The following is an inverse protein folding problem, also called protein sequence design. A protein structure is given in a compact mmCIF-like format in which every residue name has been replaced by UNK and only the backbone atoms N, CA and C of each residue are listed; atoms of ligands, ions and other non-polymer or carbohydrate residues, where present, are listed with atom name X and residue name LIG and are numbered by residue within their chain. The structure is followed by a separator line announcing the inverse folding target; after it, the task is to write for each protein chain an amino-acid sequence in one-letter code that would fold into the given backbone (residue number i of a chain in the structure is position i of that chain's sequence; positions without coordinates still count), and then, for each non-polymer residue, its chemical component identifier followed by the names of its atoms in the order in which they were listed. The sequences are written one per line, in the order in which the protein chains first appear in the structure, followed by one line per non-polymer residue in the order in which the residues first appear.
data_IF_971090446472
#
_entry.id   IF_971090446472
#
_cell.length_a   1.000
_cell.length_b   1.000
_cell.length_c   1.000
_cell.angle_alpha   90.00
_cell.angle_beta   90.00
_cell.angle_gamma   90.00
#
_symmetry.space_group_name_H-M   'P 1'
#
loop_
_entity.id
_entity.type
_entity.pdbx_description
1 polymer ?
#
# COMPACT_ATOMS: atom_id res chain seq x y z
N UNK A 1 22.90 5.66 -11.07
CA UNK A 1 22.38 6.54 -9.93
C UNK A 1 22.69 6.61 -8.35
N UNK A 2 23.42 7.62 -7.85
CA UNK A 2 24.19 7.52 -6.02
C UNK A 2 22.56 7.97 -5.52
N UNK A 3 22.58 7.13 -3.84
CA UNK A 3 21.10 7.69 -3.23
C UNK A 3 21.85 9.58 -3.07
N UNK A 4 22.66 9.91 -3.00
CA UNK A 4 22.51 11.51 -2.45
C UNK A 4 22.70 12.37 -3.61
N UNK A 5 21.84 11.75 -4.45
CA UNK A 5 22.04 12.65 -5.91
C UNK A 5 20.27 13.16 -5.69
N UNK A 6 19.73 11.89 -5.16
CA UNK A 6 18.11 12.19 -4.95
C UNK A 6 18.01 13.32 -4.16
N UNK A 7 17.17 14.25 -4.71
CA UNK A 7 16.89 15.54 -4.11
C UNK A 7 15.49 16.08 -3.90
N UNK A 8 14.80 15.53 -5.33
CA UNK A 8 13.59 15.96 -5.70
C UNK A 8 12.59 14.71 -5.90
N UNK A 9 11.77 14.31 -5.33
CA UNK A 9 10.71 12.81 -4.99
C UNK A 9 9.38 13.40 -5.87
N UNK A 10 9.00 12.93 -7.14
CA UNK A 10 7.48 12.76 -7.69
C UNK A 10 7.21 11.78 -6.67
N UNK A 11 5.34 12.38 -6.10
CA UNK A 11 4.91 11.59 -5.67
C UNK A 11 3.50 11.45 -6.60
N UNK A 12 3.32 10.42 -7.79
CA UNK A 12 1.35 10.36 -8.19
C UNK A 12 0.23 9.72 -7.74
N UNK A 13 -0.60 10.22 -7.25
CA UNK A 13 -1.80 9.89 -6.33
C UNK A 13 -1.15 10.74 -5.41
N UNK A 14 -2.31 11.02 -4.80
CA UNK A 14 -2.20 12.01 -3.57
C UNK A 14 -3.52 11.82 -2.33
N UNK A 15 -4.11 10.03 -2.89
CA UNK A 15 -4.80 9.28 -2.26
C UNK A 15 -4.14 8.71 -0.87
N UNK A 16 -4.71 8.18 -0.19
CA UNK A 16 -4.23 7.87 1.18
C UNK A 16 -2.45 7.65 1.60
N UNK A 17 -2.42 6.77 0.39
CA UNK A 17 -0.99 6.16 0.38
C UNK A 17 0.28 7.24 0.33
N UNK A 18 0.03 7.70 -1.02
CA UNK A 18 0.41 9.21 -1.57
C UNK A 18 1.07 9.79 -0.77
N UNK A 19 -0.14 10.42 0.28
CA UNK A 19 0.02 12.11 0.97
C UNK A 19 0.56 11.55 2.06
N UNK A 20 0.38 9.99 2.92
CA UNK A 20 1.50 9.75 3.40
C UNK A 20 3.12 9.58 3.64
N UNK A 21 3.34 8.92 2.30
CA UNK A 21 4.52 8.89 1.33
C UNK A 21 5.41 10.23 1.15
N UNK A 22 4.21 11.10 0.75
CA UNK A 22 4.71 12.49 0.96
C UNK A 22 5.44 13.00 2.27
N UNK A 23 4.46 12.88 3.18
CA UNK A 23 5.13 13.65 4.08
C UNK A 23 6.21 12.53 5.04
N UNK A 24 6.40 11.51 4.64
CA UNK A 24 7.56 10.51 5.10
C UNK A 24 8.64 11.24 4.39
N UNK A 25 8.52 11.21 2.97
CA UNK A 25 9.69 11.61 2.51
C UNK A 25 10.13 13.29 2.89
N UNK A 26 9.36 13.29 2.91
CA UNK A 26 9.38 15.02 3.64
C UNK A 26 10.34 15.61 4.84
N UNK A 27 9.94 14.60 5.67
CA UNK A 27 10.15 14.48 7.08
C UNK A 27 11.19 13.92 7.43
N UNK A 28 11.65 12.90 6.49
CA UNK A 28 12.90 11.88 7.27
C UNK A 28 13.81 12.03 6.52
N UNK A 29 13.54 12.02 4.92
CA UNK A 29 14.62 12.27 3.33
C UNK A 29 14.40 13.47 3.21
N UNK A 30 13.95 14.68 4.09
CA UNK A 30 14.26 15.97 3.84
C UNK A 30 14.34 16.22 2.27
N UNK A 31 13.66 15.42 1.02
CA UNK A 31 13.68 15.58 0.00
C UNK A 31 12.57 16.98 -0.39
N UNK A 32 12.83 17.82 -1.20
CA UNK A 32 11.56 18.41 -2.19
C UNK A 32 10.82 17.74 -3.00
N UNK A 33 9.11 17.89 -2.64
CA UNK A 33 8.16 16.54 -3.06
C UNK A 33 7.45 17.28 -4.05
N UNK A 34 7.19 16.81 -4.81
CA UNK A 34 5.90 17.27 -5.49
C UNK A 34 5.13 16.15 -6.14
N UNK A 35 3.74 16.14 -4.88
CA UNK A 35 3.06 15.64 -5.15
C UNK A 35 1.68 15.95 -6.40
N UNK A 36 1.31 14.65 -7.03
CA UNK A 36 0.39 14.53 -8.02
C UNK A 36 -1.18 13.98 -7.92
N UNK A 37 -2.09 14.66 -8.95
CA UNK A 37 -3.24 13.89 -8.35
C UNK A 37 -4.35 14.34 -9.58
N UNK A 38 -5.17 14.14 -10.21
CA UNK A 38 -6.26 14.67 -11.43
C UNK A 38 -7.02 15.92 -11.19
N UNK A 39 -6.88 16.24 -9.98
CA UNK A 39 -7.41 17.50 -9.43
C UNK A 39 -6.68 18.02 -8.03
N UNK A 40 -7.06 19.58 -8.37
CA UNK A 40 -6.99 20.58 -6.98
C UNK A 40 -7.76 20.47 -6.01
N UNK A 41 -8.76 19.72 -5.64
CA UNK A 41 -9.63 19.21 -4.94
C UNK A 41 -9.32 18.13 -3.84
N UNK A 42 -8.32 17.07 -4.99
CA UNK A 42 -8.14 16.29 -4.34
C UNK A 42 -6.61 16.38 -3.32
N UNK A 43 -5.91 16.94 -4.56
CA UNK A 43 -4.45 18.02 -4.06
C UNK A 43 -4.79 18.26 -2.38
N UNK A 44 -5.97 19.23 -2.24
CA UNK A 44 -6.40 20.18 -0.55
C UNK A 44 -6.57 19.22 0.01
N UNK A 45 -7.09 17.87 -0.24
CA UNK A 45 -7.56 17.00 1.06
C UNK A 45 -6.34 16.22 0.94
N UNK A 46 -5.14 16.24 0.33
CA UNK A 46 -4.63 14.90 0.28
C UNK A 46 -3.32 16.28 1.75
N UNK A 47 -2.91 17.49 1.42
CA UNK A 47 -2.29 18.61 2.51
C UNK A 47 -2.95 18.63 3.35
N UNK A 48 -4.52 18.59 3.65
CA UNK A 48 -5.19 18.39 5.09
C UNK A 48 -5.28 16.64 6.08
N UNK A 49 -4.85 16.19 4.89
CA UNK A 49 -4.86 14.92 5.78
C UNK A 49 -3.29 14.63 6.29
N UNK A 50 -2.16 15.43 5.27
CA UNK A 50 -0.61 15.27 5.88
C UNK A 50 -0.85 16.41 7.24
N UNK A 51 -1.32 17.09 7.16
CA UNK A 51 -1.50 17.96 8.16
C UNK A 51 -1.82 17.31 9.52
N UNK A 52 -2.93 16.42 9.32
CA UNK A 52 -3.58 15.31 10.53
C UNK A 52 -2.76 14.51 10.79
N UNK A 53 -2.36 13.86 9.87
CA UNK A 53 -1.52 12.63 10.72
C UNK A 53 -0.17 12.85 11.11
N UNK A 54 0.47 14.49 10.57
CA UNK A 54 1.78 14.86 10.97
C UNK A 54 1.20 15.29 12.22
N UNK A 55 0.38 15.84 12.99
CA UNK A 55 -0.05 15.99 14.24
C UNK A 55 -0.41 15.20 15.11
N UNK A 56 -1.46 14.35 14.82
CA UNK A 56 -1.56 12.95 15.36
C UNK A 56 -0.49 12.32 15.85
N UNK A 57 0.72 11.62 14.69
CA UNK A 57 1.83 11.11 15.08
C UNK A 57 3.00 11.18 15.58
N UNK A 58 2.85 12.54 15.75
CA UNK A 58 3.81 13.50 16.19
C UNK A 58 3.89 14.60 16.72
N UNK A 59 3.61 15.38 16.32
CA UNK A 59 3.57 16.91 17.10
C UNK A 59 2.42 16.54 18.36
N UNK A 60 1.60 15.78 18.42
CA UNK A 60 0.62 15.41 19.60
C UNK A 60 1.32 15.10 20.61
N UNK A 61 2.53 13.81 20.38
CA UNK A 61 3.52 12.54 21.03
C UNK A 61 4.42 13.73 21.08
N UNK A 62 4.63 14.98 21.04
CA UNK A 62 6.08 15.81 21.39
C UNK A 62 7.49 15.18 20.91
N UNK A 63 7.25 14.70 19.31
CA UNK A 63 8.54 13.83 18.59
C UNK A 63 8.92 15.74 17.64
N UNK A 64 7.52 16.35 17.23
CA UNK A 64 8.13 17.51 16.30
C UNK A 64 7.46 18.64 16.98
N UNK A 65 7.65 20.11 16.81
CA UNK A 65 6.89 20.84 16.93
C UNK A 65 5.97 21.16 16.13
N UNK A 66 4.80 22.40 16.17
CA UNK A 66 4.01 23.01 15.48
C UNK A 66 4.79 23.50 14.12
N UNK A 67 6.21 24.54 14.24
CA UNK A 67 6.70 25.10 13.62
C UNK A 67 7.44 24.25 12.80
N UNK A 68 8.08 22.80 12.47
CA UNK A 68 8.38 21.77 11.81
C UNK A 68 7.33 21.07 11.57
N UNK A 69 6.36 20.81 11.75
CA UNK A 69 5.36 20.51 10.89
C UNK A 69 5.28 20.89 10.09
N UNK A 70 5.02 22.37 10.18
CA UNK A 70 5.40 23.41 8.56
C UNK A 70 6.16 23.78 7.36
N UNK A 71 7.16 23.18 8.65
CA UNK A 71 7.98 23.09 7.30
C UNK A 71 8.45 21.91 6.70
N UNK A 72 8.09 20.80 7.43
CA UNK A 72 7.81 19.95 6.51
C UNK A 72 6.57 19.83 5.31
N UNK A 73 5.45 20.69 5.55
CA UNK A 73 4.26 20.96 4.29
C UNK A 73 4.86 21.25 3.72
N UNK A 74 5.91 22.84 3.88
CA UNK A 74 6.27 23.47 3.29
C UNK A 74 7.50 23.26 1.77
N UNK A 75 7.62 21.65 2.33
CA UNK A 75 8.51 20.98 1.12
C UNK A 75 7.59 20.47 0.24
N UNK A 76 6.31 20.17 0.37
CA UNK A 76 5.50 19.88 -0.58
C UNK A 76 4.88 20.57 -1.18
N UNK A 77 4.98 20.08 -2.80
CA UNK A 77 4.27 21.13 -3.93
C UNK A 77 3.44 20.12 -4.42
N UNK A 78 2.03 20.64 -5.07
CA UNK A 78 0.88 20.41 -5.09
C UNK A 78 0.91 20.80 -7.33
N UNK A 79 0.81 19.51 -7.46
CA UNK A 79 0.24 20.17 -9.09
C UNK A 79 -1.03 18.68 -9.85
N UNK A 80 -1.41 19.52 -10.89
CA UNK A 80 -2.40 18.23 -11.15
C UNK A 80 -1.77 17.39 -12.80
N UNK A 81 -0.37 18.18 -12.98
CA UNK A 81 0.20 17.58 -13.82
C UNK A 81 1.68 16.11 -13.66
N UNK A 82 0.98 15.47 -14.27
CA UNK A 82 1.88 14.20 -14.13
C UNK A 82 3.43 14.14 -14.94
N UNK A 83 3.09 15.09 -16.36
CA UNK A 83 4.24 15.55 -16.78
C UNK A 83 5.16 16.69 -16.46
N UNK A 84 4.41 17.42 -15.43
CA UNK A 84 5.32 18.81 -15.00
C UNK A 84 6.08 17.94 -13.48
N UNK A 85 5.68 16.60 -13.00
CA UNK A 85 5.72 16.27 -11.79
C UNK A 85 7.19 15.15 -11.77
N UNK A 86 7.33 14.64 -13.32
CA UNK A 86 8.34 13.74 -13.38
C UNK A 86 9.23 14.54 -14.45
N UNK A 87 9.37 15.79 -14.99
CA UNK A 87 10.18 16.40 -15.32
C UNK A 87 11.31 16.36 -14.79
N UNK A 88 10.79 17.25 -13.51
CA UNK A 88 11.96 17.60 -12.31
C UNK A 88 12.48 16.81 -11.21
N UNK A 89 11.30 15.52 -11.28
CA UNK A 89 11.94 14.73 -10.68
C UNK A 89 13.60 13.76 -10.46
N UNK A 90 14.33 13.33 -9.10
CA UNK A 90 15.34 12.57 -9.37
C UNK A 90 14.37 11.17 -9.15
N UNK A 91 13.56 11.08 -8.67
CA UNK A 91 12.76 9.72 -8.40
C UNK A 91 11.65 9.65 -8.10
N UNK A 92 10.69 8.61 -8.68
CA UNK A 92 9.34 8.83 -8.78
C UNK A 92 8.86 7.62 -7.71
N UNK A 93 7.13 7.59 -7.15
CA UNK A 93 6.94 6.70 -6.64
C UNK A 93 5.40 6.92 -7.06
N UNK A 94 4.88 6.03 -7.66
CA UNK A 94 3.47 6.28 -8.18
C UNK A 94 2.73 5.59 -7.11
N UNK A 95 1.40 6.25 -6.32
CA UNK A 95 0.27 5.62 -5.79
C UNK A 95 -1.25 5.69 -6.02
N UNK A 96 -1.28 5.59 -7.25
CA UNK A 96 -2.72 6.00 -8.12
C UNK A 96 -3.43 4.84 -7.80
N UNK A 97 -4.85 4.66 -7.99
CA UNK A 97 -5.44 3.59 -7.48
C UNK A 97 -5.19 2.57 -8.37
N UNK A 98 -5.54 1.11 -7.49
CA UNK A 98 -5.32 -0.04 -7.74
C UNK A 98 -5.49 -0.71 -8.75
N UNK A 99 -5.16 -0.20 -10.43
CA UNK A 99 -5.91 -0.94 -11.52
C UNK A 99 -4.59 -1.15 -11.95
N UNK A 100 -4.27 -2.04 -12.92
CA UNK A 100 -3.22 -2.42 -13.70
C UNK A 100 -3.15 -1.36 -14.98
N UNK A 101 -4.06 -1.45 -15.66
CA UNK A 101 -4.30 -0.57 -16.86
C UNK A 101 -3.93 1.06 -16.89
N UNK A 102 -4.53 1.66 -15.28
CA UNK A 102 -3.78 2.87 -15.08
C UNK A 102 -2.51 3.04 -14.73
N UNK A 103 -2.41 2.11 -14.05
CA UNK A 103 -1.04 2.03 -13.81
C UNK A 103 -0.10 2.32 -15.12
N UNK A 104 -0.37 1.10 -15.87
CA UNK A 104 0.47 1.43 -17.14
C UNK A 104 0.32 2.37 -17.93
N UNK A 105 -0.51 3.55 -17.71
CA UNK A 105 -0.89 4.55 -18.25
C UNK A 105 0.06 5.36 -17.63
N UNK A 106 -0.08 5.45 -16.26
CA UNK A 106 0.63 6.53 -15.79
C UNK A 106 2.13 6.08 -15.98
N UNK A 107 2.93 5.08 -16.14
CA UNK A 107 4.00 4.42 -16.20
C UNK A 107 4.28 5.11 -17.42
N UNK A 108 3.75 4.92 -18.50
CA UNK A 108 3.90 5.28 -20.45
C UNK A 108 3.92 6.81 -20.03
N UNK A 109 3.44 7.27 -19.46
CA UNK A 109 3.63 8.94 -19.06
C UNK A 109 4.80 9.33 -18.61
N UNK A 110 4.78 9.07 -17.35
CA UNK A 110 6.13 9.09 -16.52
C UNK A 110 7.65 8.92 -17.47
N UNK A 111 7.28 7.79 -18.35
CA UNK A 111 8.81 6.95 -19.10
C UNK A 111 9.22 8.37 -20.28
N UNK A 112 8.10 8.86 -20.66
CA UNK A 112 8.19 9.61 -22.02
C UNK A 112 8.59 11.24 -21.02
N UNK A 113 8.18 11.55 -19.83
CA UNK A 113 8.67 13.14 -19.42
C UNK A 113 9.95 13.16 -18.49
N UNK A 114 10.18 11.83 -17.60
CA UNK A 114 11.16 11.52 -16.78
C UNK A 114 12.31 11.73 -17.77
N UNK A 115 13.59 11.90 -16.95
CA UNK A 115 15.00 12.10 -17.61
C UNK A 115 15.41 10.46 -17.36
N UNK A 116 15.75 10.02 -18.03
CA UNK A 116 16.31 8.69 -19.23
C UNK A 116 16.97 7.06 -17.19
N UNK A 117 17.41 8.55 -16.56
CA UNK A 117 18.15 7.56 -15.49
C UNK A 117 17.05 7.59 -14.55
N UNK A 118 16.10 8.37 -14.33
CA UNK A 118 15.20 7.87 -12.87
C UNK A 118 14.56 6.74 -12.85
N UNK A 119 14.54 6.14 -11.95
CA UNK A 119 13.79 5.19 -10.96
C UNK A 119 12.42 5.81 -10.82
N UNK A 120 11.65 4.48 -11.78
CA UNK A 120 10.06 4.72 -11.40
C UNK A 120 9.57 3.74 -10.57
N UNK A 121 9.32 4.08 -8.95
CA UNK A 121 9.12 3.38 -8.45
C UNK A 121 7.17 2.80 -8.46
N UNK A 122 6.35 1.97 -7.99
CA UNK A 122 4.76 1.37 -7.79
C UNK A 122 4.43 1.24 -6.33
N UNK A 123 3.92 1.91 -5.77
CA UNK A 123 3.22 1.71 -4.43
C UNK A 123 2.05 0.54 -4.37
N UNK A 124 1.95 -0.14 -5.84
CA UNK A 124 1.07 -1.47 -5.95
C UNK A 124 1.51 -2.10 -4.65
N UNK A 125 0.30 -2.64 -4.01
CA UNK A 125 0.42 -3.99 -2.64
C UNK A 125 0.19 -5.64 -3.47
N UNK A 126 -0.17 -5.60 -5.11
CA UNK A 126 0.00 -7.10 -5.41
C UNK A 126 0.26 -6.89 -7.54
N UNK A 127 -0.52 -5.78 -7.80
CA UNK A 127 -0.25 -5.92 -9.23
C UNK A 127 1.25 -6.39 -9.66
N UNK A 128 1.30 -6.44 -10.89
CA UNK A 128 2.67 -7.02 -11.78
C UNK A 128 3.54 -5.70 -11.72
N UNK A 129 4.79 -5.45 -11.07
CA UNK A 129 6.16 -4.61 -11.84
C UNK A 129 6.33 -5.10 -12.73
N UNK A 130 6.78 -6.09 -13.21
CA UNK A 130 7.09 -6.69 -14.64
C UNK A 130 6.01 -6.36 -16.24
N UNK A 131 4.73 -6.28 -15.70
CA UNK A 131 3.55 -5.27 -16.08
C UNK A 131 3.75 -4.06 -16.78
N UNK A 132 4.16 -3.34 -15.65
CA UNK A 132 4.50 -1.81 -15.36
C UNK A 132 5.65 -1.72 -16.41
N UNK A 133 6.57 -2.56 -15.62
CA UNK A 133 7.86 -2.70 -16.34
C UNK A 133 7.92 -2.18 -18.19
N UNK A 134 6.78 -3.18 -18.98
CA UNK A 134 6.59 -3.72 -20.36
C UNK A 134 6.44 -2.92 -21.07
N UNK A 135 5.56 -0.96 -20.66
CA UNK A 135 5.35 -0.28 -21.18
C UNK A 135 6.37 0.99 -20.96
N UNK A 136 7.32 0.73 -20.72
CA UNK A 136 8.65 1.72 -20.30
C UNK A 136 9.82 1.44 -21.26
N UNK A 137 10.16 2.27 -21.18
CA UNK A 137 11.98 2.35 -22.21
C UNK A 137 12.86 2.17 -21.45
N UNK A 138 12.71 1.52 -19.75
CA UNK A 138 13.98 1.91 -18.65
C UNK A 138 12.94 1.07 -17.98
N UNK A 139 12.90 -0.29 -18.64
CA UNK A 139 12.39 -1.78 -17.69
C UNK A 139 13.01 -1.85 -16.34
N UNK A 140 14.15 -1.88 -16.52
CA UNK A 140 15.37 -1.88 -15.39
C UNK A 140 15.52 -1.09 -14.65
N UNK A 141 14.56 -0.03 -14.15
CA UNK A 141 14.62 1.28 -13.62
C UNK A 141 12.98 1.38 -13.46
N UNK A 142 12.41 0.31 -13.56
CA UNK A 142 10.98 0.09 -12.47
C UNK A 142 11.59 -0.89 -11.48
N UNK A 143 10.88 -0.46 -10.35
CA UNK A 143 10.78 -1.40 -9.30
C UNK A 143 9.85 -1.29 -8.25
N UNK A 144 9.35 -2.13 -7.88
CA UNK A 144 8.16 -1.85 -6.67
C UNK A 144 8.37 -1.84 -5.75
N UNK A 145 7.94 -0.80 -4.80
CA UNK A 145 8.49 -0.04 -3.46
C UNK A 145 6.97 0.04 -2.28
N UNK A 146 6.85 -1.08 -1.90
CA UNK A 146 5.54 -1.06 -1.07
C UNK A 146 5.48 -1.07 0.12
N UNK A 147 4.53 0.22 0.27
CA UNK A 147 4.50 0.76 1.43
C UNK A 147 3.50 0.11 2.80
N UNK A 148 3.40 -0.13 4.07
CA UNK A 148 2.00 -0.73 4.79
C UNK A 148 1.51 0.77 5.44
N UNK A 149 0.40 0.39 5.31
CA UNK A 149 -0.27 1.70 5.89
C UNK A 149 -0.82 0.96 7.51
N UNK A 150 -0.57 2.55 8.74
CA UNK A 150 0.36 3.99 8.08
C UNK A 150 1.60 3.78 7.89
N UNK A 151 2.03 4.44 6.88
CA UNK A 151 3.39 4.65 6.52
C UNK A 151 4.03 5.17 8.29
N UNK A 152 3.21 6.71 8.65
CA UNK A 152 4.20 6.59 9.79
C UNK A 152 4.85 5.49 10.93
N UNK A 153 3.73 4.67 10.99
CA UNK A 153 4.49 3.60 11.97
C UNK A 153 4.89 2.00 11.50
N UNK A 154 4.57 1.82 10.02
CA UNK A 154 4.64 0.37 9.92
C UNK A 154 6.35 0.46 9.84
N UNK A 155 6.76 -0.21 9.80
CA UNK A 155 8.55 -0.50 9.68
C UNK A 155 8.89 -0.67 8.01
N UNK A 156 8.38 -1.88 7.53
CA UNK A 156 8.10 -2.70 6.53
C UNK A 156 8.01 -1.67 5.43
N UNK A 157 8.92 -2.32 4.30
CA UNK A 157 8.91 -1.76 2.74
C UNK A 157 9.37 -3.00 2.21
N UNK A 158 8.43 -3.51 1.32
CA UNK A 158 8.87 -4.34 0.15
C UNK A 158 9.17 -3.84 -0.88
N UNK A 159 10.52 -4.07 -1.51
CA UNK A 159 11.03 -3.85 -2.82
C UNK A 159 10.88 -5.55 -3.39
N UNK A 160 9.87 -4.87 -4.61
CA UNK A 160 9.60 -5.74 -5.47
C UNK A 160 10.59 -5.98 -6.77
N UNK A 161 11.24 -7.08 -6.94
CA UNK A 161 11.67 -6.99 -8.47
C UNK A 161 11.46 -7.54 -9.24
N UNK A 162 10.82 -6.83 -10.74
CA UNK A 162 10.60 -7.26 -11.49
C UNK A 162 11.53 -7.76 -12.65
N UNK A 163 11.03 -8.55 -13.30
CA UNK A 163 11.59 -9.37 -14.14
C UNK A 163 12.62 -8.66 -14.51
N UNK A 164 12.91 -7.72 -15.12
CA UNK A 164 13.71 -6.97 -15.88
C UNK A 164 14.56 -5.54 -14.96
N UNK A 165 13.97 -5.45 -13.55
CA UNK A 165 14.78 -4.84 -12.85
C UNK A 165 15.64 -4.99 -12.40
N UNK A 166 16.18 -4.21 -12.28
CA UNK A 166 18.42 -3.91 -12.23
C UNK A 166 18.38 -4.29 -10.67
N UNK A 167 19.44 -4.80 -10.51
CA UNK A 167 20.42 -5.25 -9.20
C UNK A 167 20.74 -3.56 -8.65
N UNK A 168 20.87 -2.72 -9.12
CA UNK A 168 21.45 -1.56 -8.54
C UNK A 168 20.00 -0.56 -8.47
N UNK A 169 19.23 -1.13 -9.32
CA UNK A 169 17.96 -0.78 -8.80
C UNK A 169 17.19 -1.12 -7.58
N UNK A 170 17.32 -2.06 -7.47
CA UNK A 170 17.01 -2.93 -6.24
C UNK A 170 17.53 -2.13 -4.77
N UNK A 171 18.99 -1.95 -5.01
CA UNK A 171 19.94 -1.68 -3.87
C UNK A 171 19.64 -0.24 -3.51
N UNK A 172 19.78 0.55 -4.47
CA UNK A 172 19.25 1.85 -4.54
C UNK A 172 17.92 2.15 -3.71
N UNK A 173 16.83 1.34 -4.20
CA UNK A 173 15.54 1.63 -3.47
C UNK A 173 15.53 1.06 -1.65
N UNK A 174 16.46 0.14 -2.10
CA UNK A 174 16.65 -0.96 -0.38
C UNK A 174 17.52 0.53 0.40
N UNK A 175 18.27 0.98 -0.17
CA UNK A 175 19.06 2.24 0.83
C UNK A 175 18.28 3.57 0.65
N UNK A 176 17.33 4.02 0.12
CA UNK A 176 16.54 4.63 0.02
C UNK A 176 15.47 4.76 1.40
N UNK A 177 15.01 3.22 0.94
CA UNK A 177 13.89 2.75 1.91
C UNK A 177 14.58 3.06 3.38
N UNK A 178 16.11 2.32 3.64
CA UNK A 178 16.61 2.27 5.09
C UNK A 178 16.90 3.77 5.35
N UNK A 179 16.96 4.87 4.39
CA UNK A 179 17.31 6.25 4.79
C UNK A 179 16.04 6.66 5.64
N UNK A 180 14.83 6.09 5.41
CA UNK A 180 13.74 6.91 5.51
C UNK A 180 13.35 6.04 6.61
N UNK A 181 14.29 5.18 7.40
CA UNK A 181 13.75 4.60 8.50
C UNK A 181 12.90 3.43 8.47
N UNK A 182 13.01 2.92 7.27
CA UNK A 182 12.30 1.71 6.90
C UNK A 182 12.97 0.20 6.89
N UNK A 183 12.48 -0.25 7.20
CA UNK A 183 13.54 -1.95 7.19
C UNK A 183 12.89 -2.75 5.55
N UNK A 184 13.92 -2.51 4.50
CA UNK A 184 13.67 -2.95 3.33
C UNK A 184 13.34 -4.62 3.55
N UNK A 185 13.07 -5.11 2.75
CA UNK A 185 13.12 -6.79 2.20
C UNK A 185 12.22 -7.13 0.97
N UNK A 186 13.05 -7.86 0.12
CA UNK A 186 13.25 -8.11 -1.18
C UNK A 186 12.80 -8.96 -1.39
N UNK A 187 11.67 -8.65 -2.38
CA UNK A 187 11.11 -10.23 -3.42
C UNK A 187 10.97 -10.31 -4.97
N UNK A 188 10.70 -11.22 -5.29
CA UNK A 188 10.40 -11.12 -6.72
C UNK A 188 8.55 -10.94 -6.69
N UNK A 189 8.50 -10.12 -8.54
CA UNK A 189 7.57 -10.08 -8.96
C UNK A 189 7.00 -11.14 -9.76
N UNK A 190 6.93 -12.48 -8.63
CA UNK A 190 6.35 -13.81 -8.97
C UNK A 190 4.82 -13.89 -9.02
N UNK A 191 4.05 -13.42 -7.92
CA UNK A 191 2.78 -13.94 -7.11
C UNK A 191 2.13 -12.25 -6.77
N UNK A 192 0.91 -12.64 -6.69
CA UNK A 192 -0.14 -11.71 -6.16
C UNK A 192 0.14 -11.41 -4.49
N UNK A 193 0.52 -10.89 -4.05
CA UNK A 193 0.57 -10.06 -2.71
C UNK A 193 1.73 -9.65 -1.99
N UNK A 194 2.59 -10.32 -3.00
CA UNK A 194 4.27 -10.45 -2.39
C UNK A 194 4.56 -11.20 -1.35
N UNK A 195 5.30 -10.79 -0.67
CA UNK A 195 5.38 -12.12 0.97
C UNK A 195 4.05 -11.52 2.29
N UNK A 196 4.16 -10.35 2.59
CA UNK A 196 3.35 -10.35 3.85
C UNK A 196 1.56 -10.16 3.53
N UNK A 197 1.29 -9.27 2.18
CA UNK A 197 -0.20 -9.72 1.86
C UNK A 197 -0.49 -11.21 1.51
N UNK A 198 0.11 -11.86 0.60
CA UNK A 198 -0.10 -13.14 0.24
C UNK A 198 0.32 -14.25 1.75
N UNK A 199 0.90 -14.03 2.45
CA UNK A 199 0.79 -15.02 3.89
C UNK A 199 0.00 -14.44 4.48
N UNK A 200 -0.40 -13.46 5.05
CA UNK A 200 -1.33 -12.60 5.55
C UNK A 200 -2.88 -13.17 5.07
N UNK A 201 -3.00 -13.04 3.78
CA UNK A 201 -4.17 -13.63 2.80
C UNK A 201 -4.67 -15.37 2.94
N UNK A 202 -3.48 -16.15 2.96
CA UNK A 202 -3.29 -17.93 3.07
C UNK A 202 -4.12 -18.36 4.72
N UNK A 203 -3.63 -17.02 5.93
CA UNK A 203 -4.17 -17.38 7.50
C UNK A 203 -5.17 -17.18 7.55
N UNK A 204 -5.61 -15.70 7.05
CA UNK A 204 -6.79 -15.36 6.92
C UNK A 204 -8.10 -16.03 6.18
N UNK A 205 -7.83 -16.58 4.74
CA UNK A 205 -8.46 -17.45 4.23
C UNK A 205 -8.74 -18.72 5.25
N UNK A 206 -7.70 -19.49 5.76
CA UNK A 206 -7.82 -20.48 6.41
C UNK A 206 -8.89 -20.59 7.99
N UNK A 207 -8.53 -19.17 7.94
CA UNK A 207 -9.61 -18.92 9.80
C UNK A 207 -11.04 -18.21 9.34
N UNK A 208 -11.43 -17.98 8.14
CA UNK A 208 -12.36 -17.68 7.45
C UNK A 208 -13.40 -19.62 7.43
N UNK A 209 -12.31 -20.06 6.53
CA UNK A 209 -13.08 -21.41 6.73
C UNK A 209 -13.21 -22.13 7.89
N UNK A 210 -12.14 -22.36 8.92
CA UNK A 210 -12.48 -22.85 10.34
C UNK A 210 -13.98 -21.80 10.94
N UNK A 211 -14.07 -20.60 10.88
CA UNK A 211 -15.33 -20.15 10.80
C UNK A 211 -16.61 -20.21 10.13
N UNK A 212 -16.72 -20.98 8.76
CA UNK A 212 -17.39 -21.32 7.78
C UNK A 212 -18.12 -22.96 8.40
N UNK A 213 -16.85 -23.33 8.84
CA UNK A 213 -17.02 -25.12 9.22
C UNK A 213 -17.53 -25.36 10.56
N UNK A 214 -17.76 -23.76 11.70
CA UNK A 214 -18.29 -24.03 12.57
C UNK A 214 -16.91 -24.14 13.84
N UNK A 215 -15.69 -24.54 13.44
CA UNK A 215 -14.39 -25.12 14.08
C UNK A 215 -14.98 -24.37 15.51
N UNK A 216 -14.67 -22.90 15.62
CA UNK A 216 -14.57 -22.15 16.93
C UNK A 216 -15.17 -21.01 16.24
N UNK A 217 -15.93 -20.29 17.26
CA UNK A 217 -15.69 -18.54 17.18
C UNK A 217 -15.27 -18.11 16.84
N UNK A 218 -15.24 -17.25 15.92
CA UNK A 218 -14.18 -15.88 15.45
C UNK A 218 -12.93 -15.10 16.59
N UNK A 219 -13.53 -15.27 17.51
CA UNK A 219 -12.78 -14.91 19.01
C UNK A 219 -11.79 -16.04 19.20
N UNK A 220 -12.30 -17.07 19.45
CA UNK A 220 -11.79 -18.13 19.60
C UNK A 220 -10.62 -18.58 18.94
N UNK A 221 -10.67 -18.54 17.19
CA UNK A 221 -9.26 -18.63 16.31
C UNK A 221 -8.66 -18.26 16.49
N UNK A 222 -8.80 -16.38 16.52
CA UNK A 222 -8.18 -15.38 17.05
C UNK A 222 -6.90 -15.51 18.14
N UNK A 223 -8.09 -15.72 19.24
CA UNK A 223 -7.17 -16.21 20.78
C UNK A 223 -6.20 -16.90 20.63
N UNK A 224 -6.91 -18.50 20.00
CA UNK A 224 -5.61 -19.20 19.97
C UNK A 224 -4.41 -18.95 18.90
N UNK A 225 -4.67 -18.20 17.66
CA UNK A 225 -3.43 -17.35 17.12
C UNK A 225 -2.58 -16.61 17.48
N UNK A 226 -2.98 -15.67 18.58
CA UNK A 226 -2.70 -14.78 19.46
C UNK A 226 -1.88 -15.37 20.51
N UNK A 227 -1.98 -16.11 21.08
CA UNK A 227 -1.87 -16.87 22.33
C UNK A 227 -0.76 -18.35 21.61
N UNK A 228 -1.03 -18.95 21.04
CA UNK A 228 -0.44 -19.89 20.11
C UNK A 228 1.37 -19.83 19.74
N UNK A 229 1.11 -18.45 18.90
CA UNK A 229 1.98 -18.04 18.16
C UNK A 229 2.55 -16.93 18.60
N UNK A 230 2.08 -15.62 19.33
CA UNK A 230 2.36 -14.36 19.91
C UNK A 230 2.21 -13.42 18.63
N UNK A 231 1.14 -13.63 18.10
CA UNK A 231 0.47 -12.82 17.09
C UNK A 231 -0.12 -11.68 18.17
N UNK A 232 0.47 -10.51 17.04
CA UNK A 232 0.37 -8.82 18.03
C UNK A 232 -1.48 -8.83 17.51
N UNK A 233 -2.17 -9.52 16.69
CA UNK A 233 -3.58 -9.64 16.30
C UNK A 233 -3.85 -10.35 15.68
N UNK A 234 -4.95 -11.14 15.78
CA UNK A 234 -5.58 -12.13 14.93
C UNK A 234 -5.74 -11.70 13.60
N UNK A 235 -6.19 -12.88 12.65
CA UNK A 235 -5.92 -12.61 11.34
C UNK A 235 -7.55 -11.80 10.85
N UNK A 236 -8.79 -12.74 12.12
CA UNK A 236 -9.65 -11.79 12.11
C UNK A 236 -10.18 -10.44 12.75
N UNK A 237 -9.48 -10.40 13.25
CA UNK A 237 -9.85 -8.99 14.21
C UNK A 237 -8.76 -8.25 12.99
N UNK A 238 -8.09 -8.48 12.71
CA UNK A 238 -7.11 -7.56 11.55
C UNK A 238 -8.33 -7.28 9.86
N UNK A 239 -8.50 -8.43 9.91
CA UNK A 239 -9.65 -8.36 8.21
C UNK A 239 -10.97 -6.96 8.89
N UNK A 240 -11.43 -7.39 9.91
CA UNK A 240 -12.50 -6.29 10.38
C UNK A 240 -12.14 -4.79 10.72
N UNK A 241 -10.60 -5.37 11.21
CA UNK A 241 -9.81 -4.17 11.62
C UNK A 241 -9.79 -3.12 9.87
N UNK A 242 -9.20 -3.28 8.84
CA UNK A 242 -8.55 -2.95 7.69
C UNK A 242 -9.52 -2.98 6.51
N UNK A 243 -10.75 -3.68 6.84
CA UNK A 243 -11.81 -4.29 5.92
C UNK A 243 -11.49 -4.86 4.81
N UNK A 244 -10.72 -6.08 5.21
CA UNK A 244 -10.16 -6.52 4.44
C UNK A 244 -11.62 -7.47 3.33
N UNK A 245 -12.98 -7.64 4.02
CA UNK A 245 -13.98 -8.14 3.17
C UNK A 245 -14.00 -7.17 1.82
N UNK A 246 -14.59 -5.84 2.06
CA UNK A 246 -14.69 -5.40 1.17
C UNK A 246 -13.70 -5.74 -0.52
N UNK A 247 -12.78 -5.27 0.16
CA UNK A 247 -10.89 -5.21 -0.62
C UNK A 247 -11.14 -7.17 -1.20
N UNK A 248 -11.14 -7.93 -0.85
CA UNK A 248 -11.51 -9.16 -1.48
C UNK A 248 -12.29 -9.15 -2.44
N UNK A 249 -13.34 -8.85 -1.89
CA UNK A 249 -14.59 -8.93 -2.98
C UNK A 249 -14.56 -7.92 -3.98
N UNK A 250 -13.34 -6.80 -4.23
CA UNK A 250 -13.41 -5.53 -4.84
C UNK A 250 -12.00 -6.08 -5.78
N UNK A 251 -11.48 -6.55 -5.00
CA UNK A 251 -10.23 -7.50 -6.06
C UNK A 251 -10.04 -9.03 -6.43
N UNK A 252 -11.59 -9.31 -6.45
CA UNK A 252 -11.68 -11.22 -7.04
C UNK A 252 -11.38 -11.71 -8.36
N UNK A 253 -11.20 -10.52 -9.47
CA UNK A 253 -11.16 -10.82 -10.48
C UNK A 253 -10.00 -10.75 -10.79
N UNK A 254 -9.02 -9.64 -10.11
CA UNK A 254 -7.35 -9.71 -9.97
C UNK A 254 -7.17 -10.87 -9.81
N UNK A 255 -7.14 -11.19 -8.42
CA UNK A 255 -6.82 -12.39 -7.59
C UNK A 255 -7.16 -13.82 -8.55
N UNK A 256 -8.20 -13.49 -9.44
CA UNK A 256 -8.54 -15.36 -10.32
C UNK A 256 -7.68 -15.15 -11.63
N UNK A 257 -7.11 -13.68 -12.00
CA UNK A 257 -6.38 -13.56 -12.92
C UNK A 257 -4.94 -13.96 -13.14
N UNK A 258 -4.40 -13.79 -11.63
CA UNK A 258 -3.13 -13.68 -10.88
C UNK A 258 -2.93 -15.42 -10.47
N UNK A 259 -3.70 -15.73 -10.01
CA UNK A 259 -4.00 -17.03 -8.64
C UNK A 259 -4.96 -18.41 -9.20
N UNK A 260 -5.81 -18.11 -10.56
CA UNK A 260 -6.39 -19.11 -10.98
C UNK A 260 -7.21 -19.09 -10.20
N UNK A 261 -8.69 -19.63 -10.82
CA UNK A 261 -9.38 -19.58 -10.32
C UNK A 261 -9.87 -20.30 -8.50
N UNK A 262 -9.49 -21.31 -8.24
CA UNK A 262 -9.34 -21.99 -7.15
C UNK A 262 -8.60 -21.47 -5.88
N UNK A 263 -7.88 -20.70 -6.55
CA UNK A 263 -6.87 -19.75 -5.20
C UNK A 263 -7.61 -18.44 -5.18
N UNK A 264 -8.22 -18.16 -6.31
CA UNK A 264 -8.61 -16.18 -6.17
C UNK A 264 -9.87 -16.18 -5.98
N UNK A 265 -11.16 -17.34 -6.17
CA UNK A 265 -12.53 -16.94 -5.58
C UNK A 265 -12.67 -16.10 -4.24
N UNK A 266 -13.76 -15.63 -4.25
CA UNK A 266 -13.75 -15.36 -2.82
C UNK A 266 -14.65 -16.55 -2.03
N UNK A 267 -14.45 -16.49 -0.40
CA UNK A 267 -14.95 -17.00 0.31
C UNK A 267 -16.17 -17.10 -0.16
N UNK A 268 -17.37 -18.34 -0.05
CA UNK A 268 -18.33 -18.32 0.51
C UNK A 268 -19.18 -17.60 1.22
N UNK A 269 -18.71 -17.68 2.61
CA UNK A 269 -19.21 -16.55 3.98
C UNK A 269 -18.91 -15.45 3.29
N UNK A 270 -17.38 -14.97 2.83
CA UNK A 270 -17.21 -13.29 2.72
C UNK A 270 -17.89 -12.90 1.45
N UNK A 271 -18.00 -13.87 0.60
CA UNK A 271 -19.53 -13.16 -0.73
C UNK A 271 -20.69 -13.02 0.02
N UNK A 272 -21.09 -13.79 1.59
CA UNK A 272 -22.39 -13.68 1.85
C UNK A 272 -22.35 -12.57 3.27
N UNK A 273 -21.09 -12.37 3.34
CA UNK A 273 -20.97 -11.34 4.44
C UNK A 273 -20.97 -9.44 3.77
N UNK A 274 -19.99 -9.79 2.38
CA UNK A 274 -20.59 -8.93 2.22
C UNK A 274 -21.89 -8.38 1.06
N UNK A 275 -22.39 -9.13 0.84
CA UNK A 275 -23.92 -9.15 0.52
C UNK A 275 -24.76 -8.16 1.66
N UNK A 276 -24.24 -8.66 2.69
CA UNK A 276 -25.20 -8.33 4.22
C UNK A 276 -24.99 -7.10 4.61
N UNK A 277 -24.18 -6.43 3.98
CA UNK A 277 -22.66 -5.40 4.66
C UNK A 277 -21.64 -4.99 5.18
N UNK A 278 -21.98 -6.47 5.54
CA UNK A 278 -20.70 -7.05 6.73
C UNK A 278 -18.94 -6.47 6.32
N UNK A 279 -18.34 -5.65 6.08
CA UNK A 279 -17.71 -5.44 4.77
C UNK A 279 -16.58 -5.02 5.77
N UNK A 280 -16.37 -5.28 7.18
CA UNK A 280 -15.31 -4.33 8.02
C UNK A 280 -14.39 -2.85 7.82
N UNK A 281 -13.79 -2.26 8.23
CA UNK A 281 -13.11 -1.09 7.85
C UNK A 281 -13.72 -0.55 9.53
N UNK A 282 -13.44 1.02 9.64
CA UNK A 282 -13.63 1.73 10.57
C UNK A 282 -15.14 2.06 10.79
N UNK A 283 -15.78 1.74 11.58
CA UNK A 283 -17.19 2.12 12.32
C UNK A 283 -17.84 0.98 11.74
N UNK A 284 -17.66 0.46 10.54
CA UNK A 284 -18.30 -0.84 9.77
C UNK A 284 -18.16 -2.54 10.74
N UNK A 285 -19.59 -2.82 10.68
CA UNK A 285 -19.72 -4.05 10.91
C UNK A 285 -18.55 -5.27 9.88
N UNK A 286 -18.20 -6.37 10.92
CA UNK A 286 -17.31 -7.33 10.05
C UNK A 286 -17.81 -8.66 10.38
N UNK A 287 -16.57 -9.79 10.21
CA UNK A 287 -17.00 -10.83 10.90
C UNK A 287 -16.91 -10.86 12.14
N UNK A 288 -16.73 -10.91 13.12
CA UNK A 288 -17.05 -10.74 14.35
C UNK A 288 -18.94 -10.80 14.54
N UNK A 289 -19.50 -9.69 14.11
CA UNK A 289 -21.02 -9.08 14.34
C UNK A 289 -21.26 -10.44 13.21
N UNK A 290 -21.01 -10.19 12.43
CA UNK A 290 -21.36 -11.59 11.15
C UNK A 290 -21.81 -12.45 12.16
N UNK A 291 -20.98 -13.17 12.76
CA UNK A 291 -20.64 -14.39 13.79
C UNK A 291 -22.27 -14.53 14.36
N UNK A 292 -22.03 -13.21 15.48
CA UNK A 292 -22.79 -13.17 16.44
C UNK A 292 -24.36 -12.87 16.24
N UNK A 293 -24.84 -12.00 15.11
CA UNK A 293 -26.15 -11.61 14.51
C UNK A 293 -26.57 -12.71 13.44
N UNK A 294 -25.90 -13.33 12.65
CA UNK A 294 -26.54 -14.37 11.85
C UNK A 294 -25.80 -15.80 12.26
N UNK A 295 -24.30 -16.22 12.14
CA UNK A 295 -24.51 -17.49 12.31
C UNK A 295 -24.51 -18.37 12.85
N UNK A 296 -24.21 -17.44 14.56
CA UNK A 296 -24.55 -18.62 16.16
C UNK A 296 -26.23 -18.45 16.20
N UNK A 297 -27.13 -17.91 15.57
CA UNK A 297 -28.51 -18.08 15.50
C UNK A 297 -29.17 -19.25 13.98
N UNK A 298 -28.39 -19.52 13.23
CA UNK A 298 -28.58 -20.58 12.26
C UNK A 298 -28.15 -21.57 12.95
N UNK A 299 -28.92 -22.35 12.87
CA UNK A 299 -28.92 -23.91 13.59
C UNK A 299 -28.92 -25.02 12.48
#
# INVERSE_FOLDING_TARGET
MELESIKRVAVIGAGRMGSQIAALLSRVGKYSVTLTDVSEEILNDAFQRIRSDLKRYFVDKGKITQSEMEEIVARINGTTSIAEAAKNADFVIEAVFENLKVKKEVFSELDKNAAPDVILASNTSGLSITEMASVTKRPDNVVGMHFFNPVAVMKLVEVVKGAFTSDETVNLVCALAKKLGKNPVVCLDVSYGFLANRAYGAMLKEAVQMVWERVASPEDIDKALKLGYNLPMGPLELGDMVGSWAIWASSEQDRIRELGPEKGQLHPLVRWMVRAGYTGGPGKKGIYDFWREVLSKSK
#
